data_IF_962666474262
#
_entry.id   IF_962666474262
#
_cell.length_a   1.000
_cell.length_b   1.000
_cell.length_c   1.000
_cell.angle_alpha   90.00
_cell.angle_beta   90.00
_cell.angle_gamma   90.00
#
_symmetry.space_group_name_H-M   'P 1'
#
loop_
_entity.id
_entity.type
_entity.pdbx_description
1 polymer ?
#
# COMPACT_ATOMS: atom_id res chain seq x y z
N UNK A 1 -8.18 -1.63 -17.55
CA UNK A 1 -6.70 -1.72 -16.55
C UNK A 1 -7.47 -1.96 -15.09
N UNK A 2 -8.02 -1.29 -14.73
CA UNK A 2 -8.60 -1.66 -12.78
C UNK A 2 -8.98 -3.26 -12.60
N UNK A 3 -10.06 -3.58 -13.72
CA UNK A 3 -10.06 -5.02 -13.21
C UNK A 3 -8.84 -5.90 -13.14
N UNK A 4 -8.16 -5.53 -14.18
CA UNK A 4 -7.20 -6.68 -14.54
C UNK A 4 -5.81 -6.41 -13.16
N UNK A 5 -5.55 -5.68 -12.97
CA UNK A 5 -4.71 -5.60 -11.45
C UNK A 5 -5.51 -6.02 -10.61
N UNK A 6 -7.23 -6.21 -10.20
CA UNK A 6 -8.08 -6.41 -9.46
C UNK A 6 -7.62 -8.00 -9.33
N UNK A 7 -7.87 -9.06 -10.83
CA UNK A 7 -7.84 -10.27 -10.99
C UNK A 7 -6.45 -10.54 -10.47
N UNK A 8 -4.97 -9.82 -11.18
CA UNK A 8 -4.12 -10.33 -10.51
C UNK A 8 -3.67 -10.25 -9.32
N UNK A 9 -3.98 -9.59 -7.96
CA UNK A 9 -4.22 -9.43 -6.60
C UNK A 9 -4.87 -10.29 -6.33
N UNK A 10 -5.97 -11.11 -6.64
CA UNK A 10 -6.91 -12.09 -6.36
C UNK A 10 -6.16 -13.49 -6.97
N UNK A 11 -5.13 -13.96 -8.12
CA UNK A 11 -4.53 -14.72 -8.18
C UNK A 11 -2.98 -14.66 -7.23
N UNK A 12 -2.90 -13.83 -6.60
CA UNK A 12 -1.45 -13.79 -5.58
C UNK A 12 -1.72 -14.02 -4.50
N UNK A 13 -3.28 -13.83 -3.88
CA UNK A 13 -3.94 -13.65 -2.55
C UNK A 13 -4.73 -15.12 -2.17
N UNK A 14 -4.81 -15.64 -3.28
CA UNK A 14 -5.71 -16.62 -3.62
C UNK A 14 -6.67 -16.94 -2.56
N UNK A 15 -7.33 -16.01 -2.11
CA UNK A 15 -8.88 -15.90 -0.93
C UNK A 15 -9.59 -17.43 -1.79
N UNK A 16 -9.74 -18.24 -0.54
CA UNK A 16 -10.92 -19.62 -0.63
C UNK A 16 -10.11 -20.73 -0.23
N UNK A 17 -8.46 -20.64 0.50
CA UNK A 17 -8.68 -21.99 1.40
C UNK A 17 -8.25 -21.57 2.56
N UNK A 18 -8.80 -20.68 3.26
CA UNK A 18 -9.01 -20.51 4.53
C UNK A 18 -10.43 -20.42 4.90
N UNK A 19 -11.35 -20.46 6.27
CA UNK A 19 -12.36 -20.14 6.41
C UNK A 19 -12.48 -18.59 6.84
N UNK A 20 -13.84 -18.19 6.27
CA UNK A 20 -14.21 -16.78 6.13
C UNK A 20 -14.40 -16.53 7.87
N UNK A 21 -13.62 -15.78 8.52
CA UNK A 21 -13.40 -15.65 9.71
C UNK A 21 -13.81 -13.83 9.95
N UNK A 22 -13.88 -13.75 11.43
CA UNK A 22 -14.03 -12.25 11.46
C UNK A 22 -12.32 -11.78 11.07
N UNK A 23 -11.57 -11.94 10.61
CA UNK A 23 -10.15 -11.91 10.39
C UNK A 23 -10.68 -11.52 8.70
N UNK A 24 -11.49 -12.16 7.94
CA UNK A 24 -11.82 -11.85 6.65
C UNK A 24 -12.53 -10.15 6.53
N UNK A 25 -13.29 -10.21 7.57
CA UNK A 25 -14.06 -8.99 7.63
C UNK A 25 -13.70 -7.75 8.24
N UNK A 26 -12.77 -8.07 8.81
CA UNK A 26 -11.49 -6.75 9.38
C UNK A 26 -10.59 -6.21 8.43
N UNK A 27 -10.16 -7.54 7.33
CA UNK A 27 -9.44 -7.04 6.16
C UNK A 27 -10.15 -6.39 4.84
N UNK A 28 -11.56 -6.61 5.13
CA UNK A 28 -12.34 -5.63 4.01
C UNK A 28 -12.84 -4.19 4.43
N UNK A 29 -13.30 -4.60 6.24
CA UNK A 29 -12.73 -3.54 6.62
C UNK A 29 -11.65 -2.49 6.17
N UNK A 30 -10.42 -3.01 6.40
CA UNK A 30 -9.34 -2.17 5.94
C UNK A 30 -9.40 -1.51 4.84
N UNK A 31 -9.88 -2.62 4.28
CA UNK A 31 -9.68 -1.86 2.70
C UNK A 31 -10.42 -1.18 1.78
N UNK A 32 -11.60 -1.23 2.62
CA UNK A 32 -12.31 -0.09 2.43
C UNK A 32 -11.95 1.32 3.16
N UNK A 33 -11.58 1.31 4.18
CA UNK A 33 -10.60 2.60 5.13
C UNK A 33 -9.43 2.76 3.92
N UNK A 34 -8.70 1.63 3.27
CA UNK A 34 -8.00 2.47 2.59
C UNK A 34 -8.16 2.81 1.38
N UNK A 35 -9.20 2.45 0.61
CA UNK A 35 -10.01 3.53 -0.51
C UNK A 35 -10.26 4.94 -0.07
N UNK A 36 -11.13 4.75 1.22
CA UNK A 36 -11.22 6.15 1.83
C UNK A 36 -10.24 7.32 1.76
N UNK A 37 -9.17 6.56 2.66
CA UNK A 37 -7.95 7.31 2.65
C UNK A 37 -7.38 7.63 1.45
N UNK A 38 -6.86 7.43 0.77
CA UNK A 38 -6.84 7.76 -0.91
C UNK A 38 -7.35 8.38 -1.79
N UNK A 39 -8.79 8.79 -1.41
CA UNK A 39 -9.64 9.11 -1.92
C UNK A 39 -9.82 10.98 -1.30
N UNK A 40 -9.82 10.49 -0.25
CA UNK A 40 -9.20 11.82 1.16
C UNK A 40 -7.61 12.57 0.77
N UNK A 41 -7.23 11.86 0.68
CA UNK A 41 -5.44 12.44 0.08
C UNK A 41 -5.76 12.97 -0.93
N UNK A 42 -6.17 12.66 -1.86
CA UNK A 42 -6.19 12.90 -3.15
C UNK A 42 -7.11 14.28 -3.35
N UNK A 43 -8.16 14.07 -2.98
CA UNK A 43 -9.55 15.83 -2.35
C UNK A 43 -8.43 16.41 -1.67
N UNK A 44 -7.56 16.39 -0.45
CA UNK A 44 -6.70 17.25 0.39
C UNK A 44 -5.60 17.85 -0.58
N UNK A 45 -4.80 17.07 -1.08
CA UNK A 45 -3.69 17.26 -2.25
C UNK A 45 -3.85 18.69 -3.10
N UNK A 46 -5.37 18.85 -2.86
CA UNK A 46 -5.37 19.83 -4.20
C UNK A 46 -5.76 21.02 -3.54
N UNK A 47 -5.78 21.38 -1.87
CA UNK A 47 -6.00 22.40 -1.22
C UNK A 47 -5.26 22.70 0.05
N UNK A 48 -4.14 21.55 0.39
CA UNK A 48 -3.36 21.63 1.12
C UNK A 48 -1.93 21.30 0.91
N UNK A 49 -1.28 21.69 1.22
CA UNK A 49 0.35 21.07 1.13
C UNK A 49 0.45 19.48 1.63
N UNK A 50 1.21 18.86 0.76
CA UNK A 50 1.61 17.57 0.94
C UNK A 50 2.19 17.44 2.30
N UNK A 51 2.68 18.27 2.47
CA UNK A 51 3.55 18.14 4.16
C UNK A 51 3.10 18.14 5.27
N UNK A 52 1.90 19.25 5.42
CA UNK A 52 0.41 19.21 5.98
C UNK A 52 -0.42 18.08 5.99
N UNK A 53 -1.11 17.38 5.23
CA UNK A 53 -1.45 16.53 5.08
C UNK A 53 -0.88 15.02 5.97
N UNK A 54 0.36 14.60 5.76
CA UNK A 54 1.07 14.13 6.24
C UNK A 54 1.72 14.07 7.79
N UNK A 55 1.72 15.47 8.10
CA UNK A 55 1.70 16.01 9.28
C UNK A 55 0.36 15.49 10.52
N UNK A 56 -0.98 16.03 9.66
CA UNK A 56 -1.94 15.44 10.17
C UNK A 56 -2.53 14.16 10.41
N UNK A 57 -1.96 13.31 9.49
CA UNK A 57 -1.99 12.26 9.26
C UNK A 57 -1.70 11.82 10.67
N UNK A 58 -0.39 12.02 10.50
CA UNK A 58 0.57 11.20 11.39
C UNK A 58 0.09 11.67 12.90
N UNK A 59 -0.06 12.90 13.16
CA UNK A 59 -0.67 12.99 14.40
C UNK A 59 -1.77 12.55 14.92
N UNK A 60 -3.23 11.71 13.98
CA UNK A 60 -3.88 11.15 14.33
C UNK A 60 -3.92 9.99 14.33
N UNK A 61 -3.12 9.65 14.01
CA UNK A 61 -2.78 7.99 13.67
C UNK A 61 -1.90 7.88 15.16
N UNK A 62 -0.82 8.66 15.53
CA UNK A 62 -0.42 8.21 16.89
C UNK A 62 -1.17 8.22 18.00
N UNK A 63 -2.31 8.56 18.35
CA UNK A 63 -3.04 7.98 19.62
C UNK A 63 -3.78 6.78 19.33
N UNK A 64 -3.83 6.43 17.75
CA UNK A 64 -4.66 5.70 17.80
C UNK A 64 -3.82 4.20 17.58
N UNK A 65 -2.40 4.27 17.21
CA UNK A 65 -1.62 2.97 17.71
C UNK A 65 -0.91 3.35 19.11
N UNK A 66 -0.76 4.64 19.69
CA UNK A 66 -0.46 4.67 20.92
C UNK A 66 -0.98 3.56 22.02
N UNK A 67 -2.44 4.33 22.00
CA UNK A 67 -3.20 3.57 22.78
C UNK A 67 -3.31 2.22 23.47
N UNK A 68 -3.64 1.25 21.84
CA UNK A 68 -3.45 -0.07 21.61
C UNK A 68 -2.15 -0.98 22.51
N UNK A 69 -1.16 -0.03 22.26
CA UNK A 69 0.26 -0.69 22.35
C UNK A 69 0.31 -0.52 23.74
N UNK A 70 -0.21 0.74 24.73
CA UNK A 70 0.09 0.60 26.25
C UNK A 70 -0.24 -0.89 27.21
N UNK A 71 -1.20 -1.64 26.25
CA UNK A 71 -1.05 -2.81 26.79
C UNK A 71 -0.34 -3.79 26.99
N UNK A 72 0.43 -3.66 27.44
CA UNK A 72 1.52 -5.16 27.14
C UNK A 72 2.65 -4.43 26.38
N UNK A 73 3.05 -3.02 26.69
CA UNK A 73 4.36 -2.01 25.96
C UNK A 73 5.45 -2.38 26.83
N UNK A 74 6.29 -2.74 25.26
CA UNK A 74 8.03 -3.32 25.73
C UNK A 74 8.51 -2.38 25.20
N UNK A 75 10.14 -2.02 26.14
CA UNK A 75 10.33 -0.87 25.26
C UNK A 75 11.80 -1.19 24.33
N UNK A 76 12.10 -1.03 23.18
CA UNK A 76 12.95 -1.62 22.11
C UNK A 76 14.18 -1.61 22.90
N UNK A 77 15.08 -2.45 22.70
CA UNK A 77 16.35 -2.47 23.05
C UNK A 77 17.10 -1.57 22.31
N UNK A 78 18.05 -1.32 22.88
CA UNK A 78 19.20 -0.12 22.47
C UNK A 78 19.35 -0.06 20.75
N UNK A 79 19.87 -1.80 20.32
CA UNK A 79 20.13 -2.11 18.88
C UNK A 79 18.75 -2.06 18.07
N UNK A 80 17.57 -1.44 18.79
CA UNK A 80 16.01 -2.04 17.85
C UNK A 80 15.64 -0.33 17.36
N UNK A 81 16.41 0.40 18.10
CA UNK A 81 16.28 1.93 17.54
C UNK A 81 16.93 2.23 16.33
N UNK A 82 17.42 1.64 16.35
CA UNK A 82 18.30 1.52 14.46
C UNK A 82 17.03 2.01 14.00
N UNK A 83 16.64 0.15 13.42
CA UNK A 83 15.65 -0.18 12.92
C UNK A 83 13.64 0.46 13.18
N UNK A 84 13.47 0.93 14.28
CA UNK A 84 12.64 1.62 14.26
C UNK A 84 12.89 3.11 13.85
N UNK A 85 14.11 3.48 13.62
CA UNK A 85 13.84 5.14 12.85
C UNK A 85 13.84 4.88 11.31
N UNK A 86 14.81 3.60 10.60
CA UNK A 86 14.68 3.07 9.34
C UNK A 86 13.07 2.98 8.81
N UNK A 87 12.15 2.56 10.02
CA UNK A 87 11.33 1.72 9.46
C UNK A 87 9.98 3.26 9.09
N UNK A 88 10.10 4.19 10.18
CA UNK A 88 9.60 5.12 10.55
C UNK A 88 9.87 5.96 9.22
N UNK A 89 11.11 6.43 9.07
CA UNK A 89 11.70 7.79 7.64
C UNK A 89 11.31 6.59 6.78
N UNK A 90 11.63 5.61 6.25
CA UNK A 90 11.04 4.50 5.30
C UNK A 90 9.02 5.13 5.16
N UNK A 91 8.65 4.74 5.84
CA UNK A 91 7.18 4.75 6.07
C UNK A 91 6.18 6.20 5.54
N UNK A 92 6.91 7.23 6.40
CA UNK A 92 7.01 9.01 6.13
C UNK A 92 7.36 8.59 4.61
N UNK A 93 8.44 8.50 4.02
CA UNK A 93 8.88 8.86 2.68
C UNK A 93 7.84 8.15 1.95
N UNK A 94 7.46 7.25 2.04
CA UNK A 94 6.48 5.95 1.17
C UNK A 94 5.10 6.69 1.40
N UNK A 95 4.65 7.22 2.22
CA UNK A 95 3.38 8.62 2.33
C UNK A 95 3.67 9.28 1.40
N UNK A 96 4.62 10.45 1.86
CA UNK A 96 5.13 11.74 0.92
C UNK A 96 4.68 10.87 -0.45
N UNK A 97 5.69 10.20 -1.22
CA UNK A 97 5.57 9.84 -2.34
C UNK A 97 4.42 9.42 -2.91
N UNK A 98 4.04 8.81 -2.46
CA UNK A 98 2.60 8.65 -2.51
C UNK A 98 0.84 9.81 -2.54
N UNK A 99 0.88 10.38 -1.85
CA UNK A 99 0.71 11.90 -1.68
C UNK A 99 1.19 13.42 -3.02
N UNK A 100 2.40 12.79 -3.01
CA UNK A 100 2.68 13.73 -4.07
C UNK A 100 2.50 13.10 -5.01
N UNK A 101 2.41 11.82 -5.24
CA UNK A 101 1.82 11.07 -7.00
C UNK A 101 0.31 11.12 -7.14
N UNK A 102 -0.87 11.15 -6.07
CA UNK A 102 -1.84 11.98 -6.25
C UNK A 102 -2.34 13.26 -6.24
N UNK A 103 -1.33 13.83 -5.81
CA UNK A 103 -1.06 15.22 -6.08
C UNK A 103 -1.19 15.91 -7.67
N UNK A 104 0.22 15.32 -8.54
CA UNK A 104 -0.21 14.99 -9.92
C UNK A 104 -0.50 14.41 -10.60
N UNK A 105 -1.26 13.10 -10.20
CA UNK A 105 -1.72 12.16 -11.39
C UNK A 105 -3.21 12.00 -10.60
N UNK A 106 -4.55 11.74 -11.00
CA UNK A 106 -5.19 10.56 -10.81
C UNK A 106 -5.22 9.61 -10.45
N UNK A 107 -6.36 9.38 -9.25
CA UNK A 107 -6.35 8.04 -7.92
C UNK A 107 -6.42 6.70 -9.15
N UNK A 108 -7.28 6.90 -10.07
CA UNK A 108 -7.07 5.21 -11.28
C UNK A 108 -5.83 5.67 -11.87
N UNK A 109 -4.83 5.91 -11.86
CA UNK A 109 -3.71 6.46 -12.54
C UNK A 109 -2.57 5.59 -11.05
N UNK A 110 -2.46 6.49 -10.00
CA UNK A 110 -1.90 6.21 -8.81
C UNK A 110 -1.77 4.87 -8.55
N UNK A 111 -3.61 4.47 -7.92
CA UNK A 111 -3.52 3.22 -7.57
C UNK A 111 -3.24 1.92 -7.81
N UNK A 112 -3.58 1.84 -8.77
CA UNK A 112 -3.13 0.56 -10.04
C UNK A 112 -1.27 0.26 -9.81
N UNK A 113 -0.78 1.36 -9.68
CA UNK A 113 0.74 1.31 -9.48
C UNK A 113 1.39 1.32 -8.34
N UNK A 114 0.43 1.64 -6.85
CA UNK A 114 0.60 0.86 -6.03
C UNK A 114 0.55 -0.70 -5.90
N UNK A 115 -0.31 -1.51 -6.78
CA UNK A 115 0.17 -2.85 -6.89
C UNK A 115 1.50 -3.39 -6.83
N UNK A 116 2.01 -2.84 -7.93
CA UNK A 116 3.72 -3.14 -8.41
C UNK A 116 4.49 -3.27 -6.84
N UNK A 117 4.11 -3.10 -5.30
CA UNK A 117 4.73 -3.54 -4.69
C UNK A 117 4.20 -4.95 -4.30
N UNK A 118 3.62 -5.35 -4.53
CA UNK A 118 3.13 -6.82 -4.59
C UNK A 118 4.47 -7.80 -4.95
N UNK A 119 4.48 -7.69 -6.74
CA UNK A 119 5.44 -8.35 -7.48
C UNK A 119 7.35 -7.75 -6.58
N UNK A 120 7.46 -6.54 -6.08
CA UNK A 120 8.67 -6.49 -5.48
C UNK A 120 8.73 -7.25 -4.11
N UNK A 121 7.77 -7.03 -3.52
CA UNK A 121 7.60 -7.62 -1.98
C UNK A 121 8.21 -9.11 -2.31
N UNK A 122 7.39 -10.13 -2.97
CA UNK A 122 8.04 -10.98 -3.48
C UNK A 122 9.50 -11.54 -3.63
N UNK A 123 10.22 -10.50 -4.85
CA UNK A 123 11.20 -10.63 -4.84
C UNK A 123 12.13 -10.21 -3.83
N UNK A 124 11.99 -9.53 -2.92
CA UNK A 124 12.72 -9.04 -1.97
C UNK A 124 12.55 -10.37 -1.03
N UNK A 125 11.34 -10.74 -0.86
CA UNK A 125 10.99 -12.69 0.23
C UNK A 125 12.17 -13.32 -0.29
N UNK A 126 11.65 -13.44 -1.99
CA UNK A 126 12.89 -14.49 -2.32
C UNK A 126 14.39 -13.95 -2.01
N UNK A 127 14.54 -12.70 -2.18
CA UNK A 127 16.37 -12.80 -2.21
C UNK A 127 16.97 -12.72 -0.87
N UNK A 128 15.92 -12.16 0.01
CA UNK A 128 16.54 -11.50 1.32
C UNK A 128 16.03 -13.44 2.81
N UNK A 129 14.79 -13.79 1.83
CA UNK A 129 14.40 -14.41 3.09
C UNK A 129 15.04 -15.90 2.67
N UNK A 130 14.72 -16.09 1.36
CA UNK A 130 15.10 -17.61 0.64
C UNK A 130 13.17 -17.86 0.41
N UNK A 131 12.84 -17.37 0.72
CA UNK A 131 10.95 -17.33 0.12
C UNK A 131 11.03 -18.21 -1.11
N UNK A 132 10.45 -19.42 -1.09
CA UNK A 132 10.12 -19.75 -2.86
C UNK A 132 8.58 -18.64 -3.62
N UNK A 133 9.24 -18.86 -4.15
CA UNK A 133 8.19 -17.75 -5.09
C UNK A 133 7.25 -19.24 -5.94
N UNK A 134 6.03 -18.75 -5.20
CA UNK A 134 4.77 -19.89 -6.19
C UNK A 134 4.80 -19.08 -7.44
N UNK A 135 4.55 -20.42 -8.22
CA UNK A 135 4.26 -19.78 -9.78
C UNK A 135 3.16 -18.76 -9.85
N UNK A 136 2.30 -18.79 -8.92
CA UNK A 136 0.79 -18.19 -8.72
C UNK A 136 0.96 -16.75 -8.51
N UNK A 137 2.14 -16.38 -7.71
CA UNK A 137 2.81 -14.88 -7.62
C UNK A 137 3.31 -14.52 -8.75
N UNK A 138 3.92 -15.21 -9.71
CA UNK A 138 4.47 -14.81 -10.98
C UNK A 138 3.26 -14.27 -12.12
N UNK A 139 2.35 -15.44 -12.32
CA UNK A 139 1.33 -14.99 -13.06
C UNK A 139 0.42 -13.87 -12.47
N UNK A 140 0.26 -13.63 -11.25
CA UNK A 140 -0.34 -12.80 -10.63
C UNK A 140 0.31 -11.46 -11.08
N UNK A 141 1.47 -11.30 -10.66
CA UNK A 141 2.34 -10.07 -10.85
C UNK A 141 2.58 -9.45 -12.42
N UNK A 142 2.45 -10.75 -13.36
CA UNK A 142 2.50 -10.15 -14.61
C UNK A 142 1.07 -9.82 -15.29
N UNK A 143 0.01 -9.89 -14.40
CA UNK A 143 -1.22 -9.87 -15.44
C UNK A 143 -1.30 -8.35 -14.45
N UNK A 144 -1.19 -8.16 -13.08
CA UNK A 144 -0.86 -6.68 -12.44
C UNK A 144 0.02 -5.62 -13.76
N UNK A 145 1.33 -6.13 -13.62
CA UNK A 145 2.29 -5.34 -14.75
C UNK A 145 1.38 -5.22 -15.86
N UNK A 146 0.72 -5.84 -17.24
CA UNK A 146 -0.55 -5.89 -17.80
C UNK A 146 -0.93 -4.54 -17.36
N UNK A 147 -1.52 -4.87 -16.36
CA UNK A 147 -2.61 -3.81 -15.97
C UNK A 147 -2.19 -2.38 -15.96
N UNK A 148 -1.43 -2.78 -15.20
CA UNK A 148 -0.27 -1.48 -15.26
C UNK A 148 -0.04 -0.38 -16.47
N UNK A 149 0.62 -1.33 -17.18
CA UNK A 149 1.36 -0.81 -18.54
C UNK A 149 -0.43 0.05 -19.53
N UNK A 150 -1.41 -1.20 -19.78
CA UNK A 150 -2.42 -0.34 -20.39
C UNK A 150 -3.70 0.92 -19.96
N UNK A 151 -3.04 0.80 -18.20
CA UNK A 151 -3.91 1.69 -17.63
C UNK A 151 -2.57 3.24 -17.90
N UNK A 152 -2.11 3.09 -17.78
CA UNK A 152 -0.53 4.06 -18.14
C UNK A 152 -0.97 4.50 -20.02
N UNK A 153 -0.87 3.86 -20.56
CA UNK A 153 -1.02 3.85 -21.98
C UNK A 153 -2.32 4.68 -22.61
N UNK A 154 -3.66 4.48 -21.98
CA UNK A 154 -4.96 4.89 -21.53
C UNK A 154 -4.94 6.55 -21.15
N UNK A 155 -4.05 6.36 -20.02
CA UNK A 155 -4.02 7.87 -19.46
C UNK A 155 -3.26 9.12 -20.19
N UNK A 156 -1.95 8.16 -20.98
CA UNK A 156 -1.03 8.98 -21.88
C UNK A 156 -1.94 9.43 -23.37
N UNK A 157 -3.37 8.72 -23.69
CA UNK A 157 -3.92 8.99 -24.59
C UNK A 157 -5.07 10.36 -24.39
N UNK A 158 -5.25 10.48 -23.07
CA UNK A 158 -6.24 11.20 -22.55
C UNK A 158 -5.61 12.61 -22.53
N UNK A 159 -4.43 12.64 -22.47
CA UNK A 159 -3.68 14.29 -22.18
C UNK A 159 -3.02 14.61 -23.51
N UNK A 160 -3.10 13.51 -24.42
CA UNK A 160 -2.29 14.11 -25.40
C UNK A 160 -3.59 14.58 -26.53
#
# INVERSE_FOLDING_TARGET
AIGLGFIGVLIVLRPGVSEVGIASLAVLGAAVGYAAAHTTTRFLTQHDSVLAIIFYMSVIQLPLGVIPALDGWVWPSTAMWGWVAVVGVSGLSAHYALARALKLADASVVVPMDFMRLPLVAVVGYLVYGEIIDVWVGVGAAIICIGIYINLRDAARRTG
#
